data_IF_449620787034
#
_entry.id   IF_449620787034
#
_cell.length_a   1.000
_cell.length_b   1.000
_cell.length_c   1.000
_cell.angle_alpha   90.00
_cell.angle_beta   90.00
_cell.angle_gamma   90.00
#
_symmetry.space_group_name_H-M   'P 1'
#
loop_
_entity.id
_entity.type
_entity.pdbx_description
1 polymer ?
#
# COMPACT_ATOMS: atom_id res chain seq x y z
N UNK A 1 -21.43 0.29 -2.01
CA UNK A 1 -20.16 -1.26 -1.30
C UNK A 1 -19.49 -1.05 -2.72
N UNK A 2 -18.46 -1.91 -3.24
CA UNK A 2 -17.79 -2.28 -3.86
C UNK A 2 -18.52 -4.10 -4.02
N UNK A 3 -18.71 -4.75 -5.53
CA UNK A 3 -18.69 -5.70 -4.93
C UNK A 3 -18.16 -6.27 -6.88
N UNK A 4 -17.16 -7.80 -6.36
CA UNK A 4 -16.79 -7.83 -7.68
C UNK A 4 -17.02 -9.74 -7.98
N UNK A 5 -16.70 -10.32 -8.98
CA UNK A 5 -17.39 -11.36 -9.37
C UNK A 5 -15.70 -11.48 -10.04
N UNK A 6 -15.43 -13.18 -9.22
CA UNK A 6 -13.97 -12.98 -10.30
C UNK A 6 -13.95 -14.38 -10.80
N UNK A 7 -13.05 -14.34 -11.73
CA UNK A 7 -13.00 -16.09 -12.47
C UNK A 7 -11.27 -16.56 -12.36
N UNK A 8 -11.41 -16.79 -11.39
CA UNK A 8 -10.08 -17.03 -11.05
C UNK A 8 -9.77 -18.60 -12.02
N UNK A 9 -8.64 -18.74 -12.27
CA UNK A 9 -7.91 -19.89 -13.20
C UNK A 9 -6.64 -20.57 -12.39
N UNK A 10 -7.38 -21.78 -11.15
CA UNK A 10 -6.02 -22.35 -10.40
C UNK A 10 -5.47 -23.20 -10.96
N UNK A 11 -5.51 -23.92 -12.13
CA UNK A 11 -4.73 -24.55 -12.87
C UNK A 11 -3.93 -23.79 -14.13
N UNK A 12 -3.55 -22.27 -14.17
CA UNK A 12 -2.43 -21.33 -13.95
C UNK A 12 -1.55 -20.76 -13.20
N UNK A 13 -2.02 -21.54 -11.96
CA UNK A 13 -1.29 -21.06 -10.55
C UNK A 13 0.03 -21.89 -10.22
N UNK A 14 1.19 -21.18 -11.29
CA UNK A 14 2.59 -22.12 -11.43
C UNK A 14 2.74 -22.44 -10.43
N UNK A 15 3.83 -20.79 -9.49
CA UNK A 15 4.41 -20.79 -8.37
C UNK A 15 4.16 -19.51 -7.46
N UNK A 16 2.67 -20.13 -6.73
CA UNK A 16 2.33 -18.80 -5.91
C UNK A 16 3.20 -18.33 -5.15
N UNK A 17 3.51 -17.78 -4.29
CA UNK A 17 3.84 -17.00 -2.97
C UNK A 17 3.42 -17.42 -1.49
N UNK A 18 2.33 -17.68 -1.82
CA UNK A 18 1.17 -19.07 -0.70
C UNK A 18 1.25 -20.29 -1.33
N UNK A 19 1.09 -20.91 -0.47
CA UNK A 19 1.00 -22.55 -0.61
C UNK A 19 -0.97 -22.39 -0.55
N UNK A 20 -1.63 -21.36 -1.10
CA UNK A 20 -3.12 -21.55 -1.31
C UNK A 20 -3.55 -21.36 -2.44
N UNK A 21 -4.48 -21.76 -2.82
CA UNK A 21 -5.37 -21.63 -3.81
C UNK A 21 -6.52 -20.42 -4.10
N UNK A 22 -6.46 -19.66 -4.42
CA UNK A 22 -7.59 -18.13 -4.05
C UNK A 22 -7.01 -17.32 -4.44
N UNK A 23 -7.43 -15.69 -4.23
CA UNK A 23 -7.09 -14.72 -5.11
C UNK A 23 -6.79 -13.83 -3.80
N UNK A 24 -5.80 -12.97 -3.55
CA UNK A 24 -5.19 -12.08 -2.49
C UNK A 24 -6.16 -10.47 -3.08
N UNK A 25 -6.75 -10.12 -1.95
CA UNK A 25 -7.32 -8.54 -1.98
C UNK A 25 -6.61 -7.75 -1.48
N UNK A 26 -5.52 -7.06 -2.03
CA UNK A 26 -4.74 -5.82 -1.32
C UNK A 26 -6.00 -4.50 -0.90
N UNK A 27 -5.74 -4.16 0.60
CA UNK A 27 -6.84 -3.03 0.61
C UNK A 27 -5.60 -1.92 1.24
N UNK A 28 -5.42 -0.81 0.48
CA UNK A 28 -4.38 0.14 0.34
C UNK A 28 -5.17 1.84 0.69
N UNK A 29 -4.00 2.47 0.74
CA UNK A 29 -4.48 4.63 0.12
C UNK A 29 -4.61 4.38 -1.47
N UNK A 30 -6.09 5.25 -1.53
CA UNK A 30 -5.78 5.38 -3.59
C UNK A 30 -4.29 6.40 -3.77
N UNK A 31 -3.43 6.67 -2.56
CA UNK A 31 -2.22 7.47 -3.39
C UNK A 31 -0.82 6.92 -3.76
N UNK A 32 -1.15 5.59 -2.94
CA UNK A 32 0.12 4.75 -2.60
C UNK A 32 0.33 3.26 -3.15
N UNK A 33 1.22 3.07 -3.65
CA UNK A 33 1.10 1.85 -4.29
C UNK A 33 1.49 0.73 -3.50
N UNK A 34 0.59 -0.22 -4.00
CA UNK A 34 -0.01 -1.22 -3.04
C UNK A 34 1.33 -2.44 -2.67
N UNK A 35 1.85 -2.27 -2.15
CA UNK A 35 3.67 -2.76 -1.83
C UNK A 35 3.24 -4.16 -0.99
N UNK A 36 4.19 -4.27 -0.21
CA UNK A 36 4.16 -5.65 0.42
C UNK A 36 3.87 -5.75 1.41
N UNK A 37 4.05 -4.23 2.40
CA UNK A 37 3.42 -4.20 3.62
C UNK A 37 1.81 -3.47 3.79
N UNK A 38 1.19 -3.52 2.44
CA UNK A 38 -0.30 -3.47 2.59
C UNK A 38 -0.80 -4.69 3.35
N UNK A 39 -2.37 -3.76 3.97
CA UNK A 39 -3.27 -5.07 4.32
C UNK A 39 -3.59 -6.21 3.34
N UNK A 40 -3.41 -8.10 3.84
CA UNK A 40 -3.79 -8.33 2.45
C UNK A 40 -5.24 -9.33 3.38
N UNK A 41 -5.84 -9.74 2.56
CA UNK A 41 -7.03 -10.45 2.66
C UNK A 41 -6.81 -11.68 1.36
N UNK A 42 -7.01 -12.99 1.87
CA UNK A 42 -7.38 -13.72 1.20
C UNK A 42 -8.80 -14.80 0.83
N UNK A 43 -9.04 -14.80 0.07
CA UNK A 43 -10.50 -14.76 -0.88
C UNK A 43 -10.42 -16.80 -1.23
N UNK A 44 -11.03 -17.54 -0.93
CA UNK A 44 -11.02 -18.60 -0.73
C UNK A 44 -11.27 -18.73 -2.55
N UNK A 45 -11.35 -20.53 -3.22
CA UNK A 45 -12.13 -20.43 -4.55
C UNK A 45 -13.32 -20.57 -4.20
N UNK A 46 -14.29 -20.25 -5.16
CA UNK A 46 -15.85 -20.53 -4.86
C UNK A 46 -16.72 -20.42 -4.03
N UNK A 47 -15.88 -19.10 -3.24
CA UNK A 47 -16.28 -18.87 -1.82
C UNK A 47 -16.68 -17.07 -2.26
N UNK A 48 -18.12 -17.01 -1.47
CA UNK A 48 -18.50 -15.32 -1.40
C UNK A 48 -18.04 -14.81 -0.14
N UNK A 49 -17.02 -13.73 0.37
CA UNK A 49 -16.58 -12.97 1.11
C UNK A 49 -16.94 -12.02 1.54
N UNK A 50 -17.46 -11.35 2.54
CA UNK A 50 -17.35 -10.07 3.09
C UNK A 50 -16.35 -9.17 3.45
N UNK A 51 -15.95 -8.31 3.13
CA UNK A 51 -14.82 -7.77 3.68
C UNK A 51 -15.31 -6.32 4.18
N UNK A 52 -15.72 -6.00 5.23
CA UNK A 52 -16.22 -5.09 6.13
C UNK A 52 -14.37 -4.33 6.49
N UNK A 53 -14.07 -3.35 6.26
CA UNK A 53 -12.94 -2.18 6.26
C UNK A 53 -13.86 -1.23 7.34
N UNK A 54 -12.82 -0.94 8.15
CA UNK A 54 -12.54 0.22 9.01
C UNK A 54 -11.82 1.00 9.21
N UNK A 55 -11.62 1.80 8.67
CA UNK A 55 -10.34 3.16 7.97
C UNK A 55 -10.24 3.78 9.83
N UNK A 56 -8.91 3.74 9.57
CA UNK A 56 -8.78 4.60 10.79
C UNK A 56 -7.66 5.91 10.06
N UNK A 57 -8.18 7.23 10.34
CA UNK A 57 -7.29 8.57 9.63
C UNK A 57 -7.06 8.76 11.22
N UNK A 58 -5.67 9.54 11.16
CA UNK A 58 -5.14 10.15 12.15
C UNK A 58 -4.37 11.89 11.42
N UNK A 59 -4.89 12.54 11.83
CA UNK A 59 -4.89 13.77 11.33
C UNK A 59 -3.70 14.20 12.07
N UNK A 60 -2.77 15.09 11.98
CA UNK A 60 -1.84 16.04 12.76
C UNK A 60 -2.50 17.37 12.99
N UNK A 61 -2.43 17.99 14.43
CA UNK A 61 -3.22 19.07 14.48
C UNK A 61 -2.22 20.18 13.64
N UNK A 62 -3.21 21.46 13.53
CA UNK A 62 -2.41 22.06 12.55
C UNK A 62 -1.24 23.43 13.13
N UNK A 63 -0.56 23.10 14.59
CA UNK A 63 -0.27 23.59 15.31
C UNK A 63 1.40 23.25 14.90
N UNK A 64 1.23 21.89 15.10
CA UNK A 64 2.87 21.33 14.67
C UNK A 64 3.04 21.41 12.90
N UNK A 65 2.35 21.97 12.28
CA UNK A 65 2.84 22.25 10.58
C UNK A 65 3.82 23.94 10.71
N UNK A 66 3.58 24.39 11.89
CA UNK A 66 4.96 25.37 12.46
C UNK A 66 5.80 25.14 12.74
N UNK A 67 6.39 23.83 13.15
CA UNK A 67 7.17 22.98 13.68
C UNK A 67 7.75 22.88 12.66
N UNK A 68 9.68 23.07 12.45
CA UNK A 68 10.21 21.90 11.53
C UNK A 68 10.60 21.28 11.28
N UNK A 69 10.70 20.13 10.29
CA UNK A 69 10.60 18.81 9.93
C UNK A 69 12.09 18.17 11.15
N UNK A 70 12.56 18.54 10.66
CA UNK A 70 13.83 18.19 11.72
C UNK A 70 13.64 18.12 12.97
N UNK A 71 12.49 19.03 13.70
CA UNK A 71 12.04 18.54 15.39
C UNK A 71 11.24 17.67 15.18
N UNK A 72 10.40 17.60 14.32
CA UNK A 72 9.49 16.53 14.50
C UNK A 72 9.49 15.32 13.69
N UNK A 73 11.22 15.01 12.75
CA UNK A 73 11.21 13.86 12.38
C UNK A 73 10.24 12.83 11.35
N UNK A 74 9.26 13.77 10.65
CA UNK A 74 8.48 12.97 10.18
C UNK A 74 8.20 14.43 8.96
N UNK A 75 7.63 14.01 8.21
CA UNK A 75 7.29 14.90 6.92
C UNK A 75 5.52 14.91 6.64
N UNK A 76 5.16 16.38 6.12
CA UNK A 76 3.87 16.66 5.68
C UNK A 76 3.69 15.80 3.93
N UNK A 77 2.67 15.88 3.54
CA UNK A 77 2.58 15.65 2.15
C UNK A 77 3.50 16.34 1.16
N UNK A 78 3.46 18.15 1.37
CA UNK A 78 3.88 19.25 0.63
C UNK A 78 5.34 19.46 0.81
N UNK A 79 5.67 18.84 1.94
CA UNK A 79 7.38 18.98 2.53
C UNK A 79 8.03 18.49 1.56
N UNK A 80 7.98 17.63 0.91
CA UNK A 80 8.99 16.45 -0.18
C UNK A 80 8.73 16.03 -1.01
N UNK A 81 9.30 16.79 -1.97
CA UNK A 81 8.74 15.83 -3.67
C UNK A 81 9.54 14.47 -3.72
N UNK A 82 8.78 13.45 -4.20
CA UNK A 82 8.97 12.58 -4.17
C UNK A 82 9.29 11.92 -5.97
N UNK A 83 9.98 11.34 -7.23
CA UNK A 83 10.64 11.53 -8.35
C UNK A 83 9.68 10.00 -8.66
N UNK A 84 9.55 9.65 -8.26
CA UNK A 84 8.22 8.82 -9.07
C UNK A 84 6.52 8.56 -8.88
N UNK A 85 6.53 9.16 -7.31
CA UNK A 85 5.31 9.32 -7.04
C UNK A 85 4.46 10.88 -6.69
N UNK A 86 3.41 11.25 -7.21
CA UNK A 86 3.06 12.41 -7.01
C UNK A 86 2.48 12.91 -5.31
N UNK A 87 2.45 12.18 -4.63
CA UNK A 87 2.11 12.48 -2.99
C UNK A 87 2.99 11.59 -1.92
N UNK A 88 3.78 12.73 -1.55
CA UNK A 88 4.41 11.81 -0.55
C UNK A 88 3.19 11.31 0.64
N UNK A 89 4.15 9.79 0.89
CA UNK A 89 3.95 9.21 1.96
C UNK A 89 4.87 8.29 2.35
N UNK A 90 4.80 7.97 3.85
CA UNK A 90 5.64 6.91 4.23
C UNK A 90 6.23 6.02 3.31
N UNK A 91 4.78 5.17 2.41
CA UNK A 91 5.23 4.29 2.11
C UNK A 91 6.10 3.92 0.76
N UNK A 92 4.96 5.24 -0.03
CA UNK A 92 5.16 5.65 -1.20
C UNK A 92 7.37 6.07 -1.40
N UNK A 93 8.11 6.77 -0.58
CA UNK A 93 9.26 7.41 0.07
C UNK A 93 10.06 6.17 0.13
N UNK A 94 9.67 4.94 0.92
CA UNK A 94 10.56 3.99 1.35
C UNK A 94 10.40 2.85 -0.09
N UNK A 95 9.45 3.33 -0.77
CA UNK A 95 10.25 2.67 -2.18
C UNK A 95 10.91 2.83 -2.94
N UNK A 96 10.23 4.03 -3.16
CA UNK A 96 11.28 5.16 -3.82
C UNK A 96 13.01 5.00 -3.76
N UNK A 97 13.15 4.61 -2.10
CA UNK A 97 14.51 4.90 -2.06
C UNK A 97 15.14 3.31 -2.13
N UNK A 98 14.43 2.69 -2.01
CA UNK A 98 14.60 1.29 -2.57
C UNK A 98 15.15 1.09 -3.91
N UNK A 99 13.67 1.82 -4.83
CA UNK A 99 14.25 1.49 -6.47
C UNK A 99 15.66 2.45 -6.66
N UNK A 100 15.84 3.11 -5.96
CA UNK A 100 17.00 4.57 -6.06
C UNK A 100 18.27 3.33 -5.70
N UNK A 101 18.02 2.80 -4.48
CA UNK A 101 19.73 1.78 -4.22
C UNK A 101 19.66 0.90 -4.79
N UNK A 102 18.74 0.19 -5.44
CA UNK A 102 18.83 -0.83 -6.62
C UNK A 102 19.35 -0.49 -7.83
N UNK A 103 18.83 1.28 -7.95
CA UNK A 103 19.40 1.47 -9.89
C UNK A 103 20.58 1.76 -9.55
N UNK A 104 21.41 1.98 -8.49
CA UNK A 104 22.41 2.09 -7.91
C UNK A 104 23.37 1.18 -7.82
N UNK A 105 22.91 0.13 -7.19
CA UNK A 105 24.02 -0.86 -7.39
C UNK A 105 23.97 -1.81 -8.90
N UNK A 106 23.05 -2.09 -9.53
CA UNK A 106 23.56 -2.28 -10.95
C UNK A 106 23.66 -1.58 -12.01
#
# INVERSE_FOLDING_TARGET
GVTAFLNPAPKDYFSSVYSSQGVIVLIHDSTDYPGEMELKSTVPLYSEVFLRLTPTSRYVAEDLRSVEPERRNCFFENEISLKYFNNYSFENCHLEAKIDYIVRLC
#
